data_IF_923815757653
#
_entry.id   IF_923815757653
#
_cell.length_a   1.000
_cell.length_b   1.000
_cell.length_c   1.000
_cell.angle_alpha   90.00
_cell.angle_beta   90.00
_cell.angle_gamma   90.00
#
_symmetry.space_group_name_H-M   'P 1'
#
loop_
_entity.id
_entity.type
_entity.pdbx_description
1 polymer ?
#
# COMPACT_ATOMS: atom_id res chain seq x y z
N UNK A 1 -7.47 36.83 29.27
CA UNK A 1 -7.32 35.53 27.79
C UNK A 1 -7.63 34.31 28.27
N UNK A 2 -8.45 34.18 28.86
CA UNK A 2 -9.27 32.64 29.98
C UNK A 2 -10.44 32.30 29.38
N UNK A 3 -11.29 33.03 28.91
CA UNK A 3 -12.77 32.73 28.74
C UNK A 3 -13.15 31.95 27.54
N UNK A 4 -11.99 31.25 26.98
CA UNK A 4 -12.52 30.42 25.37
C UNK A 4 -11.25 29.03 25.56
N UNK A 5 -10.81 29.12 26.71
CA UNK A 5 -10.11 27.95 27.01
C UNK A 5 -10.90 26.32 26.81
N UNK A 6 -12.21 26.32 27.09
CA UNK A 6 -12.79 25.36 27.04
C UNK A 6 -13.50 24.75 26.11
N UNK A 7 -14.41 26.17 24.82
CA UNK A 7 -14.02 25.95 23.17
C UNK A 7 -13.27 25.76 22.53
N UNK A 8 -11.89 25.74 22.81
CA UNK A 8 -10.69 26.06 21.68
C UNK A 8 -10.09 24.76 22.10
N UNK A 9 -10.13 23.79 23.66
CA UNK A 9 -10.37 22.46 23.85
C UNK A 9 -10.95 21.79 23.01
N UNK A 10 -12.45 21.67 22.94
CA UNK A 10 -13.76 21.23 22.51
C UNK A 10 -13.34 20.92 20.73
N UNK A 11 -12.91 22.65 20.16
CA UNK A 11 -12.72 22.02 19.15
C UNK A 11 -11.56 21.13 18.36
N UNK A 12 -10.32 21.40 19.44
CA UNK A 12 -8.88 20.72 19.00
C UNK A 12 -9.93 19.29 19.44
N UNK A 13 -10.17 18.89 20.66
CA UNK A 13 -10.70 17.24 20.50
C UNK A 13 -11.93 16.72 18.98
N UNK A 14 -12.88 17.73 18.93
CA UNK A 14 -13.62 17.24 17.47
C UNK A 14 -12.32 17.10 16.84
N UNK A 15 -11.52 17.92 16.39
CA UNK A 15 -10.36 17.86 15.11
C UNK A 15 -9.65 16.73 15.06
N UNK A 16 -9.10 16.01 16.05
CA UNK A 16 -8.47 15.38 16.48
C UNK A 16 -9.10 13.73 16.13
N UNK A 17 -9.91 13.72 16.96
CA UNK A 17 -11.35 12.69 16.72
C UNK A 17 -11.28 12.15 14.93
N UNK A 18 -11.70 13.55 14.32
CA UNK A 18 -12.37 13.49 12.66
C UNK A 18 -10.82 12.89 12.36
N UNK A 19 -9.63 13.45 12.67
CA UNK A 19 -8.33 13.07 11.86
C UNK A 19 -7.98 11.39 12.39
N UNK A 20 -8.22 10.86 13.46
CA UNK A 20 -7.92 9.52 13.91
C UNK A 20 -9.05 8.90 13.37
N UNK A 21 -10.47 9.49 13.24
CA UNK A 21 -11.26 8.86 12.48
C UNK A 21 -11.01 8.09 10.79
N UNK A 22 -10.86 9.10 10.64
CA UNK A 22 -10.21 8.82 9.15
C UNK A 22 -8.80 8.32 8.95
N UNK A 23 -8.09 8.19 10.02
CA UNK A 23 -6.65 7.29 9.78
C UNK A 23 -7.70 5.55 9.65
N UNK A 24 -8.11 5.48 10.71
CA UNK A 24 -8.57 3.98 11.08
C UNK A 24 -9.02 3.20 10.31
N UNK A 25 -10.19 4.18 10.07
CA UNK A 25 -11.85 3.67 8.98
C UNK A 25 -11.15 3.99 7.77
N UNK A 26 -10.70 4.77 7.14
CA UNK A 26 -10.13 5.45 5.16
C UNK A 26 -9.11 5.09 5.24
N UNK A 27 -7.55 5.73 5.98
CA UNK A 27 -6.01 5.81 5.63
C UNK A 27 -5.09 4.84 6.55
N UNK A 28 -5.54 3.82 6.69
CA UNK A 28 -4.30 3.15 7.73
C UNK A 28 -3.20 3.44 7.68
N UNK A 29 -2.88 3.33 6.03
CA UNK A 29 -1.39 3.62 5.90
C UNK A 29 -0.89 4.98 6.70
N UNK A 30 -2.14 5.79 6.72
CA UNK A 30 -1.32 7.00 7.38
C UNK A 30 -0.86 7.25 9.15
N UNK A 31 -1.07 6.23 9.67
CA UNK A 31 -1.08 6.02 11.20
C UNK A 31 0.17 6.06 11.07
N UNK A 32 1.27 5.86 10.74
CA UNK A 32 2.92 6.41 11.33
C UNK A 32 3.20 7.96 11.24
N UNK A 33 2.57 8.54 10.63
CA UNK A 33 2.78 9.82 10.24
C UNK A 33 1.63 11.13 11.04
N UNK A 34 0.85 9.96 11.52
CA UNK A 34 -0.27 10.74 12.99
C UNK A 34 0.54 11.92 13.96
N UNK A 35 1.71 11.48 14.16
CA UNK A 35 2.51 11.80 15.10
C UNK A 35 3.47 13.39 14.60
N UNK A 36 3.28 13.17 13.61
CA UNK A 36 3.29 14.60 12.60
C UNK A 36 2.52 15.23 12.01
N UNK A 37 1.51 15.40 12.20
CA UNK A 37 0.36 16.03 11.69
C UNK A 37 0.30 17.41 13.07
N UNK A 38 0.60 18.51 12.47
CA UNK A 38 0.21 19.87 13.17
C UNK A 38 -1.35 19.99 13.59
N UNK A 39 -1.93 19.25 14.01
CA UNK A 39 -3.64 19.60 14.17
C UNK A 39 -4.02 21.14 14.44
N UNK A 40 -3.37 21.82 15.14
CA UNK A 40 -3.57 22.90 15.39
C UNK A 40 -3.95 23.94 13.38
N UNK A 41 -3.21 23.51 12.44
CA UNK A 41 -3.22 24.19 11.25
C UNK A 41 -4.79 23.34 10.38
N UNK A 42 -5.16 22.29 11.01
CA UNK A 42 -6.40 21.79 10.63
C UNK A 42 -7.40 22.49 10.29
N UNK A 43 -8.24 23.04 9.54
CA UNK A 43 -9.65 23.83 10.01
C UNK A 43 -10.90 22.24 10.62
N UNK A 44 -11.72 22.89 11.06
CA UNK A 44 -12.93 22.46 11.96
C UNK A 44 -13.97 22.30 10.46
N UNK A 45 -13.68 20.58 9.82
CA UNK A 45 -14.68 20.26 8.78
C UNK A 45 -13.70 20.16 7.70
N UNK A 46 -12.75 19.99 7.58
CA UNK A 46 -11.32 19.57 6.38
C UNK A 46 -12.31 17.99 5.94
N UNK A 47 -11.79 18.64 4.44
CA UNK A 47 -12.06 17.16 3.84
C UNK A 47 -11.31 16.25 3.76
N UNK A 48 -11.98 14.83 3.26
CA UNK A 48 -11.38 13.25 3.65
C UNK A 48 -9.58 14.02 2.99
N UNK A 49 -10.20 14.28 1.28
CA UNK A 49 -9.21 14.55 -0.04
C UNK A 49 -8.16 15.57 0.80
N UNK A 50 -8.25 16.78 1.60
CA UNK A 50 -7.27 17.74 2.33
C UNK A 50 -6.84 17.06 2.82
N UNK A 51 -7.34 16.10 3.67
CA UNK A 51 -6.41 15.05 4.95
C UNK A 51 -5.55 14.84 4.24
N UNK A 52 -5.96 13.77 3.61
CA UNK A 52 -5.07 12.91 2.37
C UNK A 52 -3.74 13.48 2.10
N UNK A 53 -4.02 14.52 1.26
CA UNK A 53 -3.01 15.80 0.49
C UNK A 53 -1.90 16.10 1.54
N UNK A 54 -2.79 16.61 3.02
CA UNK A 54 -1.96 16.85 4.56
C UNK A 54 -0.87 15.49 4.79
N UNK A 55 -1.21 14.20 4.62
CA UNK A 55 -0.60 13.31 4.88
C UNK A 55 0.59 13.11 3.45
N UNK A 56 -0.07 13.18 2.35
CA UNK A 56 1.34 12.75 1.32
C UNK A 56 1.88 14.12 1.14
N UNK A 57 1.93 15.55 2.12
CA UNK A 57 2.86 16.04 1.86
C UNK A 57 3.48 16.00 2.86
N UNK A 58 3.36 15.81 4.17
CA UNK A 58 4.40 14.67 5.45
C UNK A 58 4.63 14.05 4.95
N UNK A 59 4.30 12.78 4.27
CA UNK A 59 5.54 11.99 3.85
C UNK A 59 6.53 12.26 3.13
N UNK A 60 5.87 12.80 1.82
CA UNK A 60 7.04 13.65 0.73
C UNK A 60 8.48 14.19 1.42
N UNK A 61 7.92 15.09 2.54
CA UNK A 61 8.73 15.84 3.42
C UNK A 61 9.63 15.47 4.11
N UNK A 62 9.40 13.76 4.50
CA UNK A 62 10.45 12.84 5.23
C UNK A 62 11.06 12.53 4.05
N UNK A 63 10.43 11.93 3.05
CA UNK A 63 11.41 11.41 2.11
C UNK A 63 12.22 12.10 1.84
N UNK A 64 11.95 13.47 1.40
CA UNK A 64 12.92 14.22 1.05
C UNK A 64 13.90 14.57 1.83
N UNK A 65 13.76 15.06 3.35
CA UNK A 65 14.86 15.01 4.33
C UNK A 65 15.99 13.57 4.75
N UNK A 66 15.09 12.81 4.61
CA UNK A 66 15.45 11.62 4.70
C UNK A 66 16.61 11.07 3.32
N UNK A 67 16.82 11.63 2.41
CA UNK A 67 17.66 11.94 0.77
C UNK A 67 18.66 12.61 1.06
N UNK A 68 18.01 13.79 1.53
CA UNK A 68 19.19 14.98 1.49
C UNK A 68 20.64 14.43 2.82
N UNK A 69 19.66 13.63 4.48
CA UNK A 69 20.34 13.46 5.45
C UNK A 69 20.97 12.22 4.86
N UNK A 70 20.99 11.61 3.88
CA UNK A 70 21.52 10.18 3.55
C UNK A 70 22.63 10.77 2.80
N UNK A 71 22.72 11.94 2.18
CA UNK A 71 23.68 12.60 0.98
C UNK A 71 24.40 13.19 1.78
N UNK A 72 24.42 14.16 2.49
CA UNK A 72 25.08 14.72 3.83
C UNK A 72 25.96 13.66 4.25
N UNK A 73 25.67 12.44 4.64
CA UNK A 73 26.23 11.97 5.69
C UNK A 73 27.46 11.12 4.74
N UNK A 74 26.53 10.67 3.67
CA UNK A 74 27.71 10.13 2.76
C UNK A 74 28.85 10.89 2.24
N UNK A 75 28.95 12.40 2.20
CA UNK A 75 29.69 13.33 2.19
C UNK A 75 30.54 13.18 2.90
N UNK A 76 30.69 13.52 4.61
CA UNK A 76 30.95 13.39 5.47
C UNK A 76 31.95 12.09 5.69
N UNK A 77 31.02 11.30 5.26
CA UNK A 77 32.03 9.75 5.39
C UNK A 77 33.44 10.03 4.11
N UNK A 78 33.12 10.44 3.05
CA UNK A 78 33.87 10.61 2.12
C UNK A 78 35.17 11.67 2.67
N UNK A 79 34.57 12.62 3.53
CA UNK A 79 35.79 13.61 3.51
C UNK A 79 36.36 13.47 4.85
N UNK A 80 36.34 12.70 5.95
CA UNK A 80 36.51 11.76 6.89
C UNK A 80 36.46 13.01 7.95
N UNK A 81 35.52 13.85 7.81
CA UNK A 81 34.83 15.04 9.32
C UNK A 81 34.53 14.35 10.30
N UNK A 82 35.00 13.98 11.31
CA UNK A 82 34.29 13.39 12.36
C UNK A 82 34.12 14.98 13.19
N UNK A 83 33.87 16.01 12.72
CA UNK A 83 33.53 17.42 13.54
C UNK A 83 31.95 17.41 13.71
N UNK A 84 31.90 16.58 15.04
CA UNK A 84 30.18 16.81 16.03
C UNK A 84 30.30 15.92 16.82
N UNK A 85 29.63 16.57 18.26
CA UNK A 85 29.34 15.95 19.14
C UNK A 85 28.17 14.47 19.33
N UNK A 86 27.99 14.23 18.43
CA UNK A 86 26.69 12.78 17.77
C UNK A 86 28.05 12.16 17.08
N UNK A 87 27.92 10.46 17.29
CA UNK A 87 28.93 9.76 16.15
C UNK A 87 28.17 9.41 14.98
N UNK A 88 28.94 9.75 14.12
CA UNK A 88 28.31 9.11 12.35
C UNK A 88 27.73 7.64 12.69
N UNK A 89 27.81 6.60 13.49
CA UNK A 89 26.38 5.86 13.52
C UNK A 89 25.27 5.84 14.16
N UNK A 90 25.58 7.12 14.91
CA UNK A 90 24.10 7.45 16.06
C UNK A 90 23.48 8.35 14.54
N UNK A 91 23.92 9.09 13.63
CA UNK A 91 23.10 9.90 13.04
C UNK A 91 22.82 8.88 11.92
N UNK A 92 24.01 7.72 11.06
CA UNK A 92 23.53 6.69 10.32
C UNK A 92 22.08 6.25 10.73
N UNK A 93 21.75 5.55 11.91
CA UNK A 93 20.92 4.55 12.77
C UNK A 93 19.81 5.75 12.52
N UNK A 94 19.80 7.06 12.95
CA UNK A 94 18.31 7.66 12.86
C UNK A 94 17.63 7.74 11.02
N UNK A 95 18.94 7.99 10.05
CA UNK A 95 18.06 8.38 9.30
C UNK A 95 17.81 6.73 8.72
N UNK A 96 18.79 5.68 9.03
CA UNK A 96 17.85 4.07 9.12
C UNK A 96 16.61 3.98 8.88
N UNK A 97 16.46 4.78 10.32
CA UNK A 97 14.60 4.66 11.06
C UNK A 97 14.06 5.52 10.55
N UNK A 98 14.11 6.38 9.88
CA UNK A 98 13.43 6.93 9.11
C UNK A 98 12.93 6.95 7.56
N UNK A 99 14.24 6.05 7.18
CA UNK A 99 13.95 5.44 5.82
C UNK A 99 13.16 4.53 6.18
N UNK A 100 13.24 3.11 7.00
CA UNK A 100 12.94 2.40 7.38
C UNK A 100 11.23 2.22 7.88
N UNK A 101 10.79 3.18 8.30
CA UNK A 101 9.63 4.48 8.61
C UNK A 101 8.55 4.30 7.40
N UNK A 102 9.21 5.02 6.51
CA UNK A 102 8.77 5.44 5.37
C UNK A 102 8.44 4.13 4.23
N UNK A 103 9.69 3.08 4.24
CA UNK A 103 9.55 1.97 3.38
C UNK A 103 7.86 1.36 3.90
N UNK A 104 8.14 0.88 5.39
CA UNK A 104 6.68 0.48 6.44
C UNK A 104 5.67 1.34 5.66
N UNK A 105 5.38 2.67 5.90
CA UNK A 105 4.03 3.46 5.18
C UNK A 105 4.04 2.93 3.89
N UNK A 106 4.57 2.80 2.98
CA UNK A 106 4.37 2.18 1.61
C UNK A 106 4.06 0.76 1.98
N UNK A 107 4.78 -0.17 2.10
CA UNK A 107 3.98 -1.42 2.29
C UNK A 107 2.76 -1.54 3.02
N UNK A 108 2.10 -0.51 4.18
CA UNK A 108 0.88 -0.53 4.83
C UNK A 108 0.13 -0.07 3.73
N UNK A 109 0.12 1.12 2.70
CA UNK A 109 -0.51 1.71 1.78
C UNK A 109 -0.85 0.33 0.44
N UNK A 110 0.04 -0.40 -0.16
CA UNK A 110 0.15 -1.47 -0.88
C UNK A 110 -1.16 -2.58 -0.11
N UNK A 111 -0.61 -2.95 0.76
CA UNK A 111 -1.09 -4.20 1.58
C UNK A 111 -2.78 -3.24 1.93
N UNK A 112 -3.24 -2.03 1.98
CA UNK A 112 -4.27 -1.70 2.19
C UNK A 112 -5.32 -2.03 0.58
N UNK A 113 -4.47 -1.53 -0.53
CA UNK A 113 -5.23 -1.98 -2.14
C UNK A 113 -5.44 -2.94 -1.72
N UNK A 114 -4.48 -3.97 -1.37
CA UNK A 114 -4.80 -5.27 -1.77
C UNK A 114 -6.22 -5.79 -1.03
N UNK A 115 -6.12 -5.06 0.21
CA UNK A 115 -7.68 -5.40 1.23
C UNK A 115 -9.01 -4.81 -0.01
N UNK A 116 -8.91 -3.72 -0.27
CA UNK A 116 -10.20 -3.84 -1.58
C UNK A 116 -10.29 -4.47 -2.60
N UNK A 117 -9.36 -4.94 -3.08
CA UNK A 117 -9.42 -5.94 -4.27
C UNK A 117 -9.88 -7.24 -3.64
N UNK A 118 -9.66 -7.69 -2.37
CA UNK A 118 -10.41 -8.80 -1.61
C UNK A 118 -11.50 -8.43 -1.53
N UNK A 119 -12.38 -7.24 -0.98
CA UNK A 119 -13.48 -6.77 -1.08
C UNK A 119 -14.58 -6.59 -2.03
N UNK A 120 -13.91 -6.30 -3.18
CA UNK A 120 -14.46 -6.35 -4.61
C UNK A 120 -14.62 -7.59 -4.87
N UNK A 121 -13.52 -8.67 -4.60
CA UNK A 121 -13.60 -10.30 -4.92
C UNK A 121 -14.90 -10.42 -4.05
N UNK A 122 -15.46 -10.49 -2.37
CA UNK A 122 -16.09 -10.95 -1.33
C UNK A 122 -17.93 -10.45 -1.94
N UNK A 123 -17.55 -8.93 -2.84
CA UNK A 123 -18.61 -8.82 -3.58
C UNK A 123 -19.10 -9.38 -4.53
N UNK A 124 -18.50 -9.70 -5.22
CA UNK A 124 -18.30 -10.64 -6.56
C UNK A 124 -18.87 -11.69 -6.31
N UNK A 125 -18.59 -12.34 -4.92
CA UNK A 125 -18.93 -13.46 -4.71
C UNK A 125 -20.24 -13.72 -3.88
N UNK A 126 -21.07 -12.52 -3.51
CA UNK A 126 -22.15 -12.77 -2.86
C UNK A 126 -23.33 -12.53 -3.81
N UNK A 127 -24.56 -13.10 -3.48
CA UNK A 127 -25.76 -13.07 -4.23
C UNK A 127 -26.67 -12.06 -4.20
N UNK A 128 -26.44 -11.73 -5.45
CA UNK A 128 -27.65 -10.22 -5.81
C UNK A 128 -28.91 -10.19 -5.30
N UNK A 129 -29.57 -9.36 -5.19
CA UNK A 129 -31.12 -8.97 -4.77
C UNK A 129 -32.04 -10.47 -5.11
N UNK A 130 -32.08 -10.60 -6.07
CA UNK A 130 -32.78 -11.84 -6.70
C UNK A 130 -32.44 -13.17 -7.03
N UNK A 131 -31.60 -13.51 -5.64
CA UNK A 131 -31.21 -14.24 -5.74
C UNK A 131 -30.05 -15.25 -6.65
N UNK A 132 -29.53 -14.23 -7.75
CA UNK A 132 -28.44 -15.16 -8.22
C UNK A 132 -27.09 -14.31 -8.16
N UNK A 133 -26.21 -14.63 -8.71
CA UNK A 133 -25.14 -14.57 -8.10
C UNK A 133 -24.49 -13.63 -9.33
N UNK A 134 -23.22 -12.97 -8.86
CA UNK A 134 -22.43 -11.94 -9.87
C UNK A 134 -21.87 -13.19 -11.35
N UNK A 135 -22.01 -12.92 -12.40
CA UNK A 135 -21.35 -13.89 -13.66
C UNK A 135 -20.00 -14.03 -13.06
N UNK A 136 -19.59 -15.73 -12.99
CA UNK A 136 -18.20 -16.37 -12.77
C UNK A 136 -17.30 -15.67 -13.63
N UNK A 137 -17.71 -15.23 -14.64
CA UNK A 137 -17.21 -14.50 -15.88
C UNK A 137 -16.28 -13.11 -15.49
N UNK A 138 -17.42 -12.48 -14.12
CA UNK A 138 -16.81 -11.19 -13.80
C UNK A 138 -15.70 -11.44 -12.04
N UNK A 139 -16.20 -12.66 -11.66
CA UNK A 139 -14.99 -12.54 -11.17
C UNK A 139 -13.45 -13.65 -11.13
N UNK A 140 -14.05 -14.35 -12.11
CA UNK A 140 -12.38 -15.04 -13.16
C UNK A 140 -11.88 -13.88 -13.29
N UNK A 141 -12.43 -12.96 -14.94
CA UNK A 141 -11.41 -11.82 -14.69
C UNK A 141 -10.97 -10.78 -13.77
N UNK A 142 -11.39 -11.22 -12.78
CA UNK A 142 -10.93 -10.20 -11.50
C UNK A 142 -9.53 -10.53 -11.09
N UNK A 143 -9.45 -12.05 -11.11
CA UNK A 143 -8.43 -12.69 -10.84
C UNK A 143 -7.38 -12.85 -11.86
N UNK A 144 -7.58 -13.47 -13.22
CA UNK A 144 -7.01 -13.44 -14.06
C UNK A 144 -7.67 -13.07 -15.57
N UNK A 145 -7.31 -12.38 -17.05
CA UNK A 145 -8.10 -12.04 -17.61
C UNK A 145 -8.73 -14.03 -18.57
N UNK A 146 -9.74 -13.79 -19.05
CA UNK A 146 -9.90 -15.18 -19.48
C UNK A 146 -9.78 -15.09 -21.43
N UNK A 147 -9.34 -16.32 -21.32
CA UNK A 147 -8.57 -16.62 -22.95
C UNK A 147 -7.21 -16.16 -23.11
N UNK A 148 -6.63 -15.52 -21.97
CA UNK A 148 -5.55 -14.94 -22.17
C UNK A 148 -4.15 -15.85 -21.77
N UNK A 149 -2.96 -15.49 -21.99
CA UNK A 149 -1.76 -15.65 -21.26
C UNK A 149 -0.99 -14.77 -20.39
N UNK A 150 -0.05 -15.07 -20.15
CA UNK A 150 0.91 -14.33 -19.25
C UNK A 150 2.05 -13.41 -20.42
N UNK A 151 1.81 -13.95 -21.73
CA UNK A 151 2.71 -13.27 -22.61
C UNK A 151 1.76 -12.43 -23.39
N UNK A 152 0.04 -12.30 -23.01
CA UNK A 152 -0.58 -11.18 -23.63
C UNK A 152 -0.85 -10.18 -22.74
N UNK A 153 -0.42 -10.39 -21.96
CA UNK A 153 -0.79 -9.08 -20.39
C UNK A 153 0.15 -9.01 -19.76
N UNK A 154 -0.17 -7.43 -19.11
CA UNK A 154 0.86 -7.51 -18.07
C UNK A 154 0.61 -7.82 -16.71
N UNK A 155 1.30 -7.66 -15.67
CA UNK A 155 1.66 -8.50 -14.39
C UNK A 155 0.67 -7.81 -13.38
N UNK A 156 0.21 -6.33 -13.96
CA UNK A 156 -1.67 -5.20 -13.53
C UNK A 156 -2.11 -5.66 -13.79
N UNK A 157 -2.61 -6.71 -14.87
CA UNK A 157 -3.76 -7.13 -15.43
C UNK A 157 -4.50 -8.38 -14.18
N UNK A 158 -3.39 -8.42 -13.95
CA UNK A 158 -4.37 -10.01 -12.88
C UNK A 158 -3.68 -9.66 -11.43
N UNK A 159 -4.76 -10.18 -10.94
CA UNK A 159 -4.93 -10.44 -9.13
C UNK A 159 -4.30 -12.21 -8.76
N UNK A 160 -3.97 -12.84 -9.24
CA UNK A 160 -3.29 -14.47 -8.59
C UNK A 160 -2.76 -14.47 -7.52
N UNK A 161 -2.27 -13.54 -6.68
CA UNK A 161 -2.25 -13.61 -5.64
C UNK A 161 -3.58 -13.97 -4.45
N UNK A 162 -4.58 -13.55 -5.00
CA UNK A 162 -5.77 -13.73 -4.91
C UNK A 162 -5.96 -15.51 -4.39
N UNK A 163 -5.17 -15.84 -4.99
CA UNK A 163 -5.18 -17.58 -5.22
C UNK A 163 -3.91 -17.95 -4.10
N UNK A 164 -2.48 -17.42 -4.63
CA UNK A 164 -1.61 -17.85 -3.86
C UNK A 164 -0.97 -16.49 -4.19
N UNK A 165 0.41 -16.42 -3.32
CA UNK A 165 1.32 -15.56 -4.00
C UNK A 165 2.15 -15.82 -4.74
N UNK A 166 2.88 -17.14 -4.59
CA UNK A 166 3.79 -17.71 -5.47
C UNK A 166 3.20 -17.88 -7.22
N UNK A 167 2.33 -17.58 -7.02
CA UNK A 167 1.57 -17.43 -8.82
C UNK A 167 2.21 -16.43 -9.77
N UNK A 168 2.62 -14.96 -8.81
CA UNK A 168 3.28 -13.93 -9.82
C UNK A 168 4.61 -14.56 -9.66
N UNK A 169 4.89 -15.51 -9.77
CA UNK A 169 6.71 -15.93 -10.19
C UNK A 169 6.54 -17.42 -10.88
N UNK A 170 5.34 -17.64 -11.62
CA UNK A 170 5.57 -18.88 -12.41
C UNK A 170 5.74 -18.65 -13.91
N UNK A 171 6.53 -19.89 -14.48
CA UNK A 171 7.01 -19.78 -15.89
C UNK A 171 5.65 -19.66 -16.81
N UNK A 172 4.75 -19.79 -16.77
CA UNK A 172 3.98 -19.96 -17.66
C UNK A 172 2.56 -19.68 -17.19
N UNK A 173 1.22 -19.20 -17.16
CA UNK A 173 -0.26 -18.68 -17.00
C UNK A 173 -0.98 -18.81 -18.30
N UNK A 174 -1.62 -19.68 -18.70
CA UNK A 174 -2.87 -19.55 -19.16
C UNK A 174 -4.05 -19.41 -18.43
N UNK A 175 -5.26 -19.37 -18.72
CA UNK A 175 -6.53 -18.56 -18.69
C UNK A 175 -7.42 -19.34 -20.04
N UNK A 176 -8.71 -20.50 -20.14
CA UNK A 176 -9.18 -20.62 -20.89
C UNK A 176 -8.94 -21.25 -21.93
N UNK A 177 -7.55 -21.41 -21.90
CA UNK A 177 -6.40 -22.09 -23.20
C UNK A 177 -6.54 -23.51 -23.38
N UNK A 178 -7.18 -23.82 -24.84
CA UNK A 178 -6.78 -25.33 -25.09
C UNK A 178 -5.42 -25.47 -24.85
N UNK A 179 -4.96 -26.53 -23.29
CA UNK A 179 -3.60 -27.09 -23.77
C UNK A 179 -3.04 -28.51 -24.68
N UNK A 180 -4.00 -29.32 -25.00
CA UNK A 180 -3.59 -30.72 -25.32
C UNK A 180 -4.56 -30.50 -26.81
N UNK A 181 -3.94 -31.16 -27.94
CA UNK A 181 -3.97 -31.36 -29.27
C UNK A 181 -5.44 -32.31 -28.84
N UNK A 182 -4.98 -33.76 -28.10
CA UNK A 182 -5.80 -34.39 -28.22
C UNK A 182 -7.21 -34.08 -27.17
N UNK A 183 -7.38 -33.20 -26.17
CA UNK A 183 -8.18 -33.08 -25.13
C UNK A 183 -8.59 -31.11 -25.19
N UNK A 184 -9.46 -31.09 -25.88
CA UNK A 184 -10.22 -29.60 -26.12
C UNK A 184 -10.50 -28.98 -25.15
N UNK A 185 -10.57 -29.32 -23.86
CA UNK A 185 -11.11 -28.93 -22.74
C UNK A 185 -9.97 -27.74 -22.28
N UNK A 186 -10.67 -26.73 -22.02
CA UNK A 186 -10.04 -25.74 -21.73
C UNK A 186 -10.10 -25.58 -19.95
N UNK A 187 -9.06 -25.72 -19.20
CA UNK A 187 -9.03 -25.22 -17.90
C UNK A 187 -9.30 -23.76 -17.52
N UNK A 188 -9.90 -23.24 -16.42
CA UNK A 188 -10.02 -21.87 -15.96
C UNK A 188 -8.45 -21.18 -15.88
N UNK A 189 -7.58 -22.22 -14.92
CA UNK A 189 -6.36 -21.28 -15.09
C UNK A 189 -5.05 -22.71 -15.29
N UNK A 190 -4.59 -22.45 -16.04
CA UNK A 190 -3.12 -23.81 -15.65
C UNK A 190 -1.83 -23.18 -15.31
N UNK A 191 -1.09 -23.42 -14.69
CA UNK A 191 0.37 -22.74 -14.01
C UNK A 191 1.06 -23.57 -13.98
N UNK A 192 2.44 -23.37 -14.89
CA UNK A 192 3.18 -23.99 -15.12
C UNK A 192 4.09 -23.36 -14.20
N UNK A 193 4.94 -24.27 -13.01
CA UNK A 193 5.94 -23.60 -12.19
C UNK A 193 6.74 -24.43 -12.03
N UNK A 194 8.41 -23.57 -11.92
CA UNK A 194 9.40 -24.50 -11.73
C UNK A 194 9.84 -24.40 -10.34
N UNK A 195 9.85 -25.80 -9.67
CA UNK A 195 10.29 -26.16 -8.30
C UNK A 195 11.41 -25.89 -7.89
N UNK A 196 12.42 -25.37 -9.10
CA UNK A 196 13.95 -25.39 -8.38
C UNK A 196 14.47 -23.50 -8.15
N UNK A 197 13.45 -22.84 -8.41
CA UNK A 197 13.82 -21.56 -8.68
C UNK A 197 13.88 -20.67 -7.06
N UNK A 198 13.15 -21.04 -6.31
CA UNK A 198 12.99 -20.76 -5.05
C UNK A 198 13.54 -20.95 -3.34
N UNK A 199 14.91 -21.62 -3.87
CA UNK A 199 15.41 -22.09 -2.87
C UNK A 199 17.28 -22.13 -3.67
N UNK A 200 17.55 -20.57 -3.38
CA UNK A 200 18.72 -20.27 -3.53
C UNK A 200 18.97 -19.26 -2.31
#
# INVERSE_FOLDING_TARGET
>A
KTYFSEEIEKRYNVKKQKVEHYVYTTAPWNKTLLKDVNMESIPIGVSEFDLEMRFQKIKFDKEQNARIALKELQDKYSSGDESGDITLEDEANEILKDVTETAKNDLAHYVCQRRRIIELFDNLRKRIDDGKSHKESEMHNLIFPMIKDDREIGYEDHNLWLLDERFNFTQYIASDKVISSSDHKEPDLAIFYESGLFYR
#
